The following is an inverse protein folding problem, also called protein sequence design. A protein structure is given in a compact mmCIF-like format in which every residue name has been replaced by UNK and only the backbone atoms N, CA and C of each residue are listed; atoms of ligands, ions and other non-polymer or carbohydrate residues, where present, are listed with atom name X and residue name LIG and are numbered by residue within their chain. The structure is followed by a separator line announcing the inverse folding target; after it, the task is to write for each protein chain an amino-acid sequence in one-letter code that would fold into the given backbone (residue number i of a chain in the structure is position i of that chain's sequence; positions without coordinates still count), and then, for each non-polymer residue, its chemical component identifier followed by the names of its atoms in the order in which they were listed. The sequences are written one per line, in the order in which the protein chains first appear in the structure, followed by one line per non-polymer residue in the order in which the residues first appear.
data_IF_367483880244
#
_entry.id   IF_367483880244
#
_cell.length_a   1.000
_cell.length_b   1.000
_cell.length_c   1.000
_cell.angle_alpha   90.00
_cell.angle_beta   90.00
_cell.angle_gamma   90.00
#
_symmetry.space_group_name_H-M   'P 1'
#
loop_
_entity.id
_entity.type
_entity.pdbx_description
1 polymer ?
#
# COMPACT_ATOMS: atom_id res chain seq x y z
N UNK A 1 -15.22 43.13 64.14
CA UNK A 1 -15.68 42.95 62.94
C UNK A 1 -14.73 42.60 62.37
N UNK A 2 -14.76 41.25 61.07
CA UNK A 2 -14.01 40.39 60.46
C UNK A 2 -12.66 41.24 59.54
N UNK A 3 -11.81 40.27 59.55
CA UNK A 3 -10.50 40.82 59.00
C UNK A 3 -11.03 40.41 57.99
N UNK A 4 -10.96 40.56 56.10
CA UNK A 4 -11.46 39.47 55.17
C UNK A 4 -9.47 39.82 54.64
N UNK A 5 -8.56 38.67 54.61
CA UNK A 5 -7.28 38.16 53.76
C UNK A 5 -8.07 37.92 52.46
N UNK A 6 -7.61 39.21 51.45
CA UNK A 6 -7.38 38.48 50.19
C UNK A 6 -6.67 37.68 49.89
N UNK A 7 -6.27 36.99 49.67
CA UNK A 7 -5.53 35.94 48.79
C UNK A 7 -5.34 35.92 47.29
N UNK A 8 -4.48 36.48 46.85
CA UNK A 8 -4.21 37.08 45.42
C UNK A 8 -3.59 35.85 44.50
N UNK A 9 -3.85 34.43 44.63
CA UNK A 9 -3.32 33.49 43.74
C UNK A 9 -2.72 33.83 42.53
N UNK A 10 -1.44 34.33 42.50
CA UNK A 10 -1.25 34.87 41.20
C UNK A 10 -0.69 33.69 40.07
N UNK A 11 -2.14 32.67 39.07
CA UNK A 11 -1.13 31.45 39.01
C UNK A 11 -0.40 32.26 37.45
N UNK A 12 0.76 32.03 37.77
CA UNK A 12 1.74 32.32 35.85
C UNK A 12 1.37 31.64 35.24
N UNK A 13 -0.09 30.62 34.50
CA UNK A 13 0.70 29.88 34.36
C UNK A 13 1.69 30.03 32.99
N UNK A 14 2.84 29.79 32.58
CA UNK A 14 3.49 29.63 31.74
C UNK A 14 2.89 28.81 30.49
N UNK A 15 2.13 29.30 29.69
CA UNK A 15 1.76 27.94 28.21
C UNK A 15 3.42 27.97 27.43
N UNK A 16 4.35 26.99 27.90
CA UNK A 16 5.11 26.29 27.26
C UNK A 16 4.79 25.84 25.93
N UNK A 17 4.84 26.57 24.90
CA UNK A 17 4.46 26.16 23.38
C UNK A 17 5.19 24.50 23.49
N UNK A 18 4.30 23.58 23.57
CA UNK A 18 4.91 22.08 23.17
C UNK A 18 5.33 21.98 21.95
N UNK A 19 6.35 23.11 21.18
CA UNK A 19 6.82 22.71 20.32
C UNK A 19 7.32 21.20 20.64
N UNK A 20 6.20 19.98 19.87
CA UNK A 20 6.62 18.58 19.52
C UNK A 20 7.74 18.61 18.80
N UNK A 21 8.93 18.72 19.53
CA UNK A 21 10.49 17.96 18.67
C UNK A 21 10.03 16.38 17.65
N UNK A 22 9.10 16.85 16.78
CA UNK A 22 8.95 15.74 15.69
C UNK A 22 10.30 15.35 15.48
N UNK A 23 10.69 14.11 16.27
CA UNK A 23 11.97 13.76 16.19
C UNK A 23 12.84 13.81 15.02
N UNK A 24 13.98 14.57 14.90
CA UNK A 24 14.49 15.29 13.65
C UNK A 24 14.94 13.50 13.40
N UNK A 25 14.98 12.39 13.65
CA UNK A 25 15.91 11.18 13.12
C UNK A 25 14.57 10.16 12.97
N UNK A 26 13.35 9.99 12.83
CA UNK A 26 12.41 9.58 12.60
C UNK A 26 12.65 8.93 10.85
N UNK A 27 12.91 7.92 10.74
CA UNK A 27 13.10 7.16 9.30
C UNK A 27 11.39 6.71 9.49
N UNK A 28 10.76 7.15 8.29
CA UNK A 28 9.73 6.77 7.37
C UNK A 28 10.03 6.20 6.23
N UNK A 29 8.77 5.66 5.29
CA UNK A 29 8.96 5.10 3.84
C UNK A 29 7.63 5.90 3.68
N UNK A 30 7.63 6.03 2.46
CA UNK A 30 6.40 6.13 1.43
C UNK A 30 6.57 5.55 -0.02
N UNK A 31 5.31 4.90 -0.30
CA UNK A 31 5.22 4.62 -1.66
C UNK A 31 4.84 5.50 -2.67
N UNK A 32 5.23 6.21 -3.62
CA UNK A 32 4.46 7.04 -4.52
C UNK A 32 4.29 6.38 -5.72
N UNK A 33 2.83 6.42 -5.91
CA UNK A 33 2.28 5.31 -7.10
C UNK A 33 1.22 6.55 -7.98
N UNK A 34 2.11 6.92 -9.43
CA UNK A 34 1.72 7.63 -10.25
C UNK A 34 1.03 6.80 -11.32
N UNK A 35 -0.72 7.03 -11.26
CA UNK A 35 -1.52 6.11 -11.87
C UNK A 35 -1.57 6.34 -13.43
N UNK A 36 -1.59 7.68 -13.93
CA UNK A 36 -1.77 7.26 -15.44
C UNK A 36 -0.37 6.75 -15.98
N UNK A 37 0.72 7.35 -15.39
CA UNK A 37 2.26 7.04 -16.15
C UNK A 37 2.35 5.79 -15.75
N UNK A 38 2.00 4.94 -14.42
CA UNK A 38 1.81 3.13 -13.98
C UNK A 38 3.39 2.88 -14.18
N UNK A 39 4.02 4.24 -13.02
CA UNK A 39 5.09 4.31 -12.40
C UNK A 39 5.03 4.07 -10.65
N UNK A 40 5.84 3.40 -10.13
CA UNK A 40 6.20 3.59 -8.61
C UNK A 40 7.08 3.85 -8.24
N UNK A 41 7.20 4.83 -7.21
CA UNK A 41 8.45 4.77 -6.55
C UNK A 41 8.52 4.18 -4.98
N UNK A 42 9.61 4.21 -4.08
CA UNK A 42 10.10 4.04 -3.11
C UNK A 42 10.90 5.11 -2.40
N UNK A 43 10.69 5.44 -2.15
CA UNK A 43 10.96 6.99 -0.83
C UNK A 43 11.25 6.81 0.51
N UNK A 44 12.72 6.97 1.07
CA UNK A 44 12.92 7.10 2.50
C UNK A 44 12.73 8.61 3.14
N UNK A 45 12.41 8.60 4.10
CA UNK A 45 12.15 9.96 4.34
C UNK A 45 12.81 9.95 5.81
N UNK A 46 14.29 10.85 5.93
CA UNK A 46 14.45 11.03 6.93
C UNK A 46 14.53 12.48 7.31
N UNK A 47 13.83 12.81 8.82
CA UNK A 47 13.10 14.14 9.17
C UNK A 47 12.62 15.19 7.88
N UNK A 48 13.25 16.42 7.24
CA UNK A 48 12.72 16.65 6.17
C UNK A 48 12.92 16.30 4.57
N UNK A 49 14.11 15.42 4.50
CA UNK A 49 15.00 14.64 3.50
C UNK A 49 14.15 13.79 3.31
N UNK A 50 13.53 13.55 1.80
CA UNK A 50 13.03 12.87 0.57
C UNK A 50 13.97 12.36 -0.10
N UNK A 51 14.16 10.97 -0.27
CA UNK A 51 15.38 10.61 -1.08
C UNK A 51 15.22 9.29 -1.56
N UNK A 52 14.85 9.02 -3.30
CA UNK A 52 14.21 8.01 -4.27
C UNK A 52 15.00 6.91 -3.64
N UNK A 53 14.78 5.90 -3.42
CA UNK A 53 15.22 4.81 -2.87
C UNK A 53 15.17 3.63 -4.34
N UNK A 54 14.03 3.43 -5.04
CA UNK A 54 13.67 2.82 -5.55
C UNK A 54 12.87 3.00 -6.59
N UNK A 55 13.00 3.16 -8.32
CA UNK A 55 11.75 2.91 -9.18
C UNK A 55 11.57 1.72 -9.82
N UNK A 56 10.04 1.47 -9.84
CA UNK A 56 9.39 0.50 -10.45
C UNK A 56 8.04 0.33 -11.23
N UNK A 57 7.85 -0.14 -12.38
CA UNK A 57 7.12 0.03 -13.35
C UNK A 57 5.46 -0.74 -12.26
N UNK A 58 4.35 -0.20 -12.33
CA UNK A 58 3.02 -0.50 -11.45
C UNK A 58 1.74 -1.04 -12.36
N UNK A 59 1.07 -1.70 -11.98
CA UNK A 59 -0.32 -1.66 -13.09
C UNK A 59 -1.55 -1.58 -12.39
N UNK A 60 -1.68 -0.24 -12.62
CA UNK A 60 -2.40 0.50 -11.60
C UNK A 60 -4.17 0.27 -12.37
N UNK A 61 -4.93 1.37 -11.47
CA UNK A 61 -6.42 0.73 -11.90
C UNK A 61 -7.06 1.61 -13.25
N UNK A 62 -7.52 1.42 -14.38
CA UNK A 62 -8.05 1.58 -15.72
C UNK A 62 -8.88 3.01 -14.91
N UNK A 63 -8.73 3.52 -15.82
CA UNK A 63 -9.66 5.11 -16.11
C UNK A 63 -11.34 5.02 -15.07
N UNK A 64 -11.95 4.12 -15.31
CA UNK A 64 -13.27 3.39 -15.03
C UNK A 64 -13.40 3.40 -13.61
N UNK A 65 -12.35 2.80 -13.01
CA UNK A 65 -12.35 2.90 -11.35
C UNK A 65 -11.36 3.67 -10.78
N UNK A 66 -10.75 4.89 -11.73
CA UNK A 66 -9.67 6.05 -10.96
C UNK A 66 -10.54 6.60 -10.04
N UNK A 67 -11.69 7.06 -10.01
CA UNK A 67 -12.90 7.44 -9.11
C UNK A 67 -12.68 6.88 -7.49
N UNK A 68 -12.33 5.58 -7.05
CA UNK A 68 -12.24 5.02 -5.92
C UNK A 68 -10.94 5.18 -5.14
N UNK A 69 -9.69 5.86 -6.03
CA UNK A 69 -8.26 6.30 -5.84
C UNK A 69 -8.64 7.28 -5.15
N UNK A 70 -7.99 7.55 -3.71
CA UNK A 70 -7.78 8.68 -2.90
C UNK A 70 -6.58 8.72 -3.02
N UNK A 71 -6.69 9.94 -4.15
CA UNK A 71 -5.42 11.13 -4.62
C UNK A 71 -5.01 11.93 -3.80
N UNK A 72 -3.93 11.82 -3.86
CA UNK A 72 -2.77 13.23 -2.87
C UNK A 72 -2.80 12.77 -1.06
N UNK A 73 -3.60 11.63 -0.98
CA UNK A 73 -3.67 11.28 0.59
C UNK A 73 -2.46 10.12 1.03
N UNK A 74 -1.85 10.77 2.27
CA UNK A 74 -0.65 9.16 2.37
C UNK A 74 -1.47 8.29 3.49
N UNK A 75 -1.53 7.29 2.81
CA UNK A 75 -2.88 6.08 3.69
C UNK A 75 -1.65 5.08 4.19
N UNK A 76 -1.74 4.91 5.36
CA UNK A 76 -0.96 4.19 6.15
C UNK A 76 -0.98 2.14 5.61
N UNK A 77 0.32 1.81 5.67
CA UNK A 77 0.15 0.22 5.37
C UNK A 77 -0.09 -0.36 7.10
N UNK A 78 -1.24 -1.23 6.80
CA UNK A 78 -1.92 -1.31 7.81
C UNK A 78 -1.29 -2.93 7.97
N UNK A 79 -0.99 -3.72 6.77
CA UNK A 79 -0.36 -4.95 7.10
C UNK A 79 -0.14 -5.19 5.89
N UNK A 80 1.28 -6.14 6.33
CA UNK A 80 2.10 -6.95 4.91
C UNK A 80 1.94 -8.57 4.92
N UNK A 81 1.24 -8.97 4.03
CA UNK A 81 1.08 -10.43 3.92
C UNK A 81 2.25 -11.28 2.75
N UNK A 82 2.74 -12.53 3.41
CA UNK A 82 3.42 -13.33 2.75
C UNK A 82 2.64 -14.01 2.40
N UNK A 83 2.41 -14.77 1.11
CA UNK A 83 1.12 -15.60 0.34
C UNK A 83 -0.14 -15.29 1.02
N UNK A 84 -1.00 -14.38 0.39
CA UNK A 84 -1.88 -13.80 1.29
C UNK A 84 -3.29 -14.35 0.45
N UNK A 85 -4.17 -15.06 1.63
CA UNK A 85 -5.75 -15.64 0.52
C UNK A 85 -6.03 -14.66 0.05
N UNK A 86 -7.10 -14.85 -0.90
CA UNK A 86 -7.83 -13.98 -1.50
C UNK A 86 -9.19 -14.48 -1.81
N UNK A 87 -10.44 -13.50 -1.52
CA UNK A 87 -11.24 -13.88 -1.74
C UNK A 87 -11.84 -12.63 -2.41
N UNK A 88 -12.91 -13.03 -3.48
CA UNK A 88 -13.66 -12.02 -4.61
C UNK A 88 -14.82 -11.35 -3.54
N UNK A 89 -14.85 -10.13 -3.68
CA UNK A 89 -16.34 -9.02 -3.90
C UNK A 89 -16.73 -9.20 -4.20
N UNK A 90 -18.16 -8.88 -3.27
CA UNK A 90 -20.00 -9.30 -3.77
C UNK A 90 -19.90 -8.06 -5.19
N UNK A 91 -19.16 -7.00 -5.66
CA UNK A 91 -19.37 -6.56 -6.92
C UNK A 91 -18.77 -7.47 -7.83
N UNK A 92 -17.75 -8.30 -7.50
CA UNK A 92 -16.83 -8.82 -8.86
C UNK A 92 -18.04 -9.94 -8.90
N UNK A 93 -18.85 -11.12 -7.82
CA UNK A 93 -19.34 -12.00 -7.90
C UNK A 93 -20.73 -11.52 -8.49
N UNK A 94 -21.59 -10.60 -8.51
CA UNK A 94 -22.54 -9.67 -9.02
C UNK A 94 -22.07 -9.35 -10.43
N UNK A 95 -20.89 -8.63 -11.07
CA UNK A 95 -20.42 -8.97 -12.36
C UNK A 95 -20.50 -10.10 -13.04
N UNK A 96 -20.10 -11.25 -12.21
CA UNK A 96 -20.06 -12.45 -12.75
C UNK A 96 -21.33 -12.86 -13.28
N UNK A 97 -22.28 -12.77 -12.45
CA UNK A 97 -23.54 -13.52 -12.56
C UNK A 97 -24.24 -12.71 -13.66
N UNK A 98 -24.04 -11.54 -13.56
CA UNK A 98 -24.51 -10.79 -14.58
C UNK A 98 -23.90 -11.08 -16.11
N UNK A 99 -22.61 -11.16 -16.20
CA UNK A 99 -22.04 -11.53 -17.29
C UNK A 99 -22.98 -13.40 -18.01
N UNK A 100 -22.70 -14.23 -17.18
CA UNK A 100 -22.86 -15.49 -17.00
C UNK A 100 -24.83 -15.60 -17.71
N UNK A 101 -25.66 -14.89 -17.40
CA UNK A 101 -27.03 -14.04 -17.50
C UNK A 101 -27.20 -13.54 -19.11
N UNK A 102 -26.43 -13.14 -19.44
CA UNK A 102 -26.19 -12.49 -20.76
C UNK A 102 -25.52 -13.36 -21.60
N UNK A 103 -25.53 -15.10 -21.65
CA UNK A 103 -24.75 -15.69 -22.53
C UNK A 103 -23.23 -15.77 -22.33
N UNK A 104 -22.66 -15.15 -21.93
CA UNK A 104 -21.21 -14.96 -21.32
C UNK A 104 -19.95 -15.89 -20.99
N UNK A 105 -19.60 -16.68 -21.70
CA UNK A 105 -18.67 -17.42 -20.92
C UNK A 105 -17.82 -16.81 -20.03
N UNK A 106 -17.41 -16.99 -18.90
CA UNK A 106 -16.84 -16.56 -17.75
C UNK A 106 -16.08 -17.53 -16.77
N UNK A 107 -15.01 -17.59 -16.63
CA UNK A 107 -14.26 -18.63 -15.21
C UNK A 107 -15.27 -17.74 -13.97
N UNK A 108 -15.26 -18.82 -13.39
CA UNK A 108 -16.62 -18.90 -12.17
C UNK A 108 -14.79 -18.35 -11.06
N UNK A 109 -15.42 -17.21 -10.29
CA UNK A 109 -14.60 -16.74 -9.10
C UNK A 109 -14.38 -18.06 -7.99
N UNK A 110 -13.49 -18.01 -7.43
CA UNK A 110 -12.95 -18.92 -6.37
C UNK A 110 -12.02 -18.13 -5.37
N UNK A 111 -12.00 -18.44 -4.30
CA UNK A 111 -11.31 -18.32 -3.20
C UNK A 111 -10.25 -18.73 -2.87
N UNK A 112 -9.04 -18.32 -2.70
CA UNK A 112 -7.70 -18.80 -3.12
C UNK A 112 -7.18 -18.73 -1.92
N UNK A 113 -6.34 -20.29 -1.39
CA UNK A 113 -6.30 -20.48 0.03
C UNK A 113 -4.60 -19.95 -0.12
N UNK A 114 -3.55 -19.30 1.10
CA UNK A 114 -2.68 -19.26 1.17
C UNK A 114 -1.54 -20.07 0.04
N UNK A 115 -0.84 -19.43 -0.36
CA UNK A 115 0.13 -19.86 -1.43
C UNK A 115 -0.19 -20.90 -3.03
N UNK A 116 -1.87 -20.43 -2.85
CA UNK A 116 -2.18 -21.70 -3.98
C UNK A 116 -1.70 -20.81 -5.44
N UNK A 117 -1.07 -21.40 -6.15
CA UNK A 117 -1.30 -20.92 -7.53
C UNK A 117 -2.40 -20.40 -8.22
N UNK A 118 -2.44 -19.42 -9.02
CA UNK A 118 -3.13 -18.81 -9.39
C UNK A 118 -3.49 -17.76 -8.44
N UNK A 119 -3.34 -17.36 -7.43
CA UNK A 119 -4.01 -16.38 -6.91
C UNK A 119 -3.55 -15.23 -7.35
N UNK A 120 -4.79 -13.86 -7.17
CA UNK A 120 -4.42 -13.05 -8.12
C UNK A 120 -3.97 -11.94 -7.62
N UNK A 121 -3.77 -12.08 -6.06
CA UNK A 121 -2.38 -11.27 -5.13
C UNK A 121 -1.44 -11.91 -5.07
N UNK A 122 -1.05 -12.86 -5.98
CA UNK A 122 0.56 -13.36 -5.91
C UNK A 122 0.94 -14.29 -4.74
N UNK A 123 2.11 -13.25 -4.27
CA UNK A 123 2.70 -13.94 -2.95
C UNK A 123 2.99 -12.93 -2.12
N UNK A 124 3.08 -11.84 -2.34
CA UNK A 124 3.37 -10.63 -1.51
C UNK A 124 2.19 -9.49 -1.58
N UNK A 125 1.90 -8.95 -0.18
CA UNK A 125 0.70 -8.08 -0.46
C UNK A 125 0.74 -7.00 0.26
N UNK A 126 0.93 -5.64 0.20
CA UNK A 126 0.50 -4.60 1.21
C UNK A 126 -0.56 -4.44 1.13
N UNK A 127 -0.91 -4.10 2.67
CA UNK A 127 -2.70 -3.85 2.95
C UNK A 127 -2.84 -2.25 3.21
N UNK A 128 -3.36 -1.23 2.68
CA UNK A 128 -3.37 0.23 3.59
C UNK A 128 -5.07 0.01 3.86
N UNK A 129 -4.53 0.83 5.15
CA UNK A 129 -5.45 0.77 6.25
C UNK A 129 -6.51 1.29 5.76
N UNK A 130 -7.70 1.01 6.18
CA UNK A 130 -9.14 1.17 5.03
C UNK A 130 -9.93 2.04 6.04
N UNK A 131 -9.96 2.34 7.10
CA UNK A 131 -10.32 3.47 7.30
C UNK A 131 -10.20 5.24 6.52
N UNK A 132 -8.74 4.93 5.50
CA UNK A 132 -9.17 5.92 4.48
C UNK A 132 -9.78 5.79 3.46
N UNK A 133 -10.46 4.54 3.44
CA UNK A 133 -10.76 4.12 1.80
C UNK A 133 -12.18 3.61 1.83
N UNK A 134 -12.74 3.69 0.55
CA UNK A 134 -14.44 3.53 0.53
C UNK A 134 -14.36 2.07 -0.20
N UNK A 135 -12.84 1.18 -0.73
CA UNK A 135 -12.72 -0.45 -1.38
C UNK A 135 -11.76 -0.45 -1.11
N UNK A 136 -11.24 -1.71 -0.82
CA UNK A 136 -10.44 -2.58 -0.26
C UNK A 136 -9.21 -2.25 -1.24
N UNK A 137 -7.97 -0.94 -1.48
CA UNK A 137 -6.92 -1.31 -1.76
C UNK A 137 -5.75 -1.82 -1.35
N UNK A 138 -4.95 -2.25 -2.09
CA UNK A 138 -3.97 -2.99 -1.71
C UNK A 138 -2.83 -2.80 -2.79
N UNK A 139 -1.52 -2.74 -2.26
CA UNK A 139 0.04 -3.13 -3.63
C UNK A 139 0.38 -4.42 -3.29
N UNK A 140 0.11 -5.24 -4.46
CA UNK A 140 0.09 -6.50 -4.12
C UNK A 140 1.00 -6.84 -5.55
N UNK A 141 1.41 -8.52 -5.44
CA UNK A 141 2.20 -8.94 -6.79
C UNK A 141 0.84 -9.52 -7.36
N UNK A 142 1.36 -10.44 -8.53
CA UNK A 142 0.10 -11.31 -9.41
C UNK A 142 0.63 -12.12 -10.09
N UNK A 143 0.33 -13.59 -10.27
CA UNK A 143 0.47 -14.87 -11.16
C UNK A 143 0.67 -14.14 -13.05
N UNK A 144 -0.04 -12.73 -12.93
CA UNK A 144 -0.13 -12.53 -14.33
C UNK A 144 0.24 -11.56 -14.49
N UNK A 145 1.11 -11.04 -14.65
CA UNK A 145 1.54 -9.02 -14.29
C UNK A 145 2.51 -9.31 -16.07
N UNK A 146 1.91 -8.35 -16.45
CA UNK A 146 2.21 -7.90 -18.06
C UNK A 146 3.94 -7.62 -18.14
N UNK A 147 4.37 -8.08 -19.07
CA UNK A 147 5.96 -6.96 -18.99
C UNK A 147 5.64 -5.56 -19.36
N UNK A 148 6.28 -4.72 -18.73
CA UNK A 148 6.59 -3.29 -18.61
C UNK A 148 7.14 -3.24 -19.58
N UNK A 149 6.74 -1.84 -20.35
CA UNK A 149 7.26 -0.93 -21.52
C UNK A 149 7.98 0.36 -21.32
N UNK A 150 8.66 0.44 -22.25
CA UNK A 150 9.57 1.66 -21.98
C UNK A 150 8.52 3.12 -22.29
N UNK A 151 8.62 3.95 -21.05
CA UNK A 151 8.06 5.25 -20.99
C UNK A 151 8.37 6.65 -21.94
N UNK A 152 8.15 7.20 -22.55
CA UNK A 152 8.91 8.37 -23.22
C UNK A 152 9.88 8.85 -22.51
N UNK A 153 10.23 9.01 -21.14
CA UNK A 153 11.23 9.25 -20.49
C UNK A 153 12.55 7.99 -20.20
N UNK A 154 12.18 7.26 -21.10
CA UNK A 154 13.13 6.10 -21.40
C UNK A 154 13.00 4.97 -19.93
N UNK A 155 11.95 5.14 -18.75
CA UNK A 155 11.90 4.09 -17.84
C UNK A 155 11.06 3.25 -17.89
N UNK A 156 11.58 2.69 -17.34
CA UNK A 156 9.86 1.33 -17.41
C UNK A 156 8.52 1.85 -16.85
N UNK A 157 7.60 1.77 -17.64
CA UNK A 157 6.38 1.39 -16.95
C UNK A 157 5.62 -0.06 -17.32
N UNK A 158 4.72 -0.04 -16.37
CA UNK A 158 3.03 -0.48 -16.49
C UNK A 158 2.24 -0.38 -16.54
N UNK A 159 1.37 -0.93 -16.99
CA UNK A 159 0.13 -0.28 -17.44
C UNK A 159 -1.06 -0.49 -16.38
N UNK A 160 -2.64 0.61 -17.11
CA UNK A 160 -3.97 0.64 -16.47
C UNK A 160 -4.94 -0.04 -16.58
N UNK A 161 -4.28 -1.53 -15.99
CA UNK A 161 -5.21 -2.51 -15.95
C UNK A 161 -6.15 -3.02 -15.04
N UNK A 162 -5.71 -2.88 -13.74
CA UNK A 162 -6.50 -3.46 -12.61
C UNK A 162 -7.58 -2.57 -12.21
N UNK A 163 -8.37 -3.20 -11.66
CA UNK A 163 -10.05 -2.47 -11.13
C UNK A 163 -9.84 -1.72 -9.58
N UNK A 164 -8.64 -1.13 -9.25
CA UNK A 164 -8.59 -0.41 -8.02
C UNK A 164 -6.99 -0.44 -7.53
N UNK A 165 -6.65 -1.75 -7.13
CA UNK A 165 -5.48 -2.35 -6.32
C UNK A 165 -4.48 -1.72 -7.49
N UNK A 166 -2.75 -1.60 -6.76
CA UNK A 166 -2.21 -1.81 -7.63
C UNK A 166 -1.34 -2.97 -7.54
N UNK A 167 -0.45 -3.65 -9.01
CA UNK A 167 0.46 -4.58 -9.00
C UNK A 167 1.42 -4.29 -9.31
N UNK A 168 2.61 -4.65 -8.34
CA UNK A 168 3.68 -4.73 -8.53
C UNK A 168 4.83 -6.38 -8.67
N UNK A 169 6.04 -6.02 -9.21
CA UNK A 169 6.11 -7.37 -10.22
C UNK A 169 7.23 -8.19 -8.39
N UNK A 170 6.88 -9.70 -8.55
CA UNK A 170 7.28 -9.83 -7.10
C UNK A 170 8.93 -9.75 -6.69
N UNK A 171 9.55 -9.51 -7.81
CA UNK A 171 11.34 -9.10 -7.48
C UNK A 171 11.42 -7.52 -6.87
N UNK A 172 10.05 -6.98 -6.80
CA UNK A 172 10.16 -5.58 -6.60
C UNK A 172 9.29 -5.75 -5.42
N UNK A 173 8.27 -6.36 -5.23
CA UNK A 173 7.82 -6.49 -4.05
C UNK A 173 8.88 -6.99 -2.84
N UNK A 174 9.65 -8.09 -3.43
CA UNK A 174 10.44 -8.75 -2.46
C UNK A 174 12.18 -7.88 -1.61
N UNK A 175 12.32 -7.03 -2.66
CA UNK A 175 13.64 -6.06 -2.09
C UNK A 175 13.22 -4.89 -1.35
N UNK A 176 11.20 -4.25 -1.67
CA UNK A 176 10.84 -3.23 -0.97
C UNK A 176 10.50 -3.85 0.24
N UNK A 177 10.24 -5.52 0.28
CA UNK A 177 9.44 -6.15 1.68
C UNK A 177 11.21 -6.15 2.63
N UNK A 178 12.16 -6.58 2.10
CA UNK A 178 13.28 -6.46 2.78
C UNK A 178 14.19 -4.90 3.43
N UNK A 179 13.76 -4.03 2.20
CA UNK A 179 14.10 -3.15 2.92
C UNK A 179 13.59 -2.59 4.02
N UNK A 180 11.94 -2.71 4.34
CA UNK A 180 10.57 -1.97 4.96
C UNK A 180 11.09 -3.11 6.42
N UNK A 181 11.34 -4.50 6.40
CA UNK A 181 11.36 -5.08 7.39
C UNK A 181 12.60 -5.95 7.88
N UNK A 182 13.80 -5.40 7.36
CA UNK A 182 15.21 -5.53 7.23
C UNK A 182 15.75 -6.80 7.53
N UNK A 183 14.33 -7.97 7.07
CA UNK A 183 14.53 -9.33 6.71
C UNK A 183 15.38 -9.87 5.30
N UNK A 184 16.78 -10.69 5.86
CA UNK A 184 16.82 -11.22 4.76
C UNK A 184 16.21 -11.40 3.43
N UNK A 185 16.63 -11.13 2.60
CA UNK A 185 16.23 -11.91 1.55
C UNK A 185 15.96 -13.26 0.73
N UNK A 186 16.58 -13.77 1.68
CA UNK A 186 16.93 -15.30 1.50
C UNK A 186 15.28 -15.52 2.89
N UNK A 187 15.43 -15.24 3.57
CA UNK A 187 14.13 -15.24 4.24
C UNK A 187 13.09 -15.21 3.78
N UNK A 188 12.61 -14.12 3.36
CA UNK A 188 11.40 -13.71 2.33
C UNK A 188 11.12 -14.91 1.25
N UNK A 189 12.16 -15.36 0.65
CA UNK A 189 12.21 -16.60 -0.22
C UNK A 189 11.57 -18.01 0.34
N UNK A 190 12.25 -18.32 1.21
CA UNK A 190 11.78 -19.32 2.07
C UNK A 190 10.61 -19.01 2.64
N UNK A 191 9.70 -18.45 3.02
CA UNK A 191 8.74 -17.80 3.64
C UNK A 191 7.49 -17.94 2.15
N UNK A 192 8.04 -17.56 1.22
CA UNK A 192 6.76 -18.07 -0.03
C UNK A 192 6.85 -19.26 -0.17
N UNK A 193 8.22 -20.23 0.07
CA UNK A 193 8.14 -21.16 -0.13
C UNK A 193 7.36 -21.92 0.52
N UNK A 194 7.14 -21.76 1.48
CA UNK A 194 6.66 -23.03 2.66
C UNK A 194 5.01 -22.56 2.11
N UNK A 195 4.22 -21.67 1.42
CA UNK A 195 2.69 -21.90 0.85
C UNK A 195 1.93 -21.25 2.02
N UNK A 196 2.43 -21.01 3.78
CA UNK A 196 1.62 -20.80 4.06
C UNK A 196 1.45 -19.55 4.42
N UNK A 197 0.52 -18.82 5.34
CA UNK A 197 0.20 -17.11 5.42
C UNK A 197 1.30 -16.90 6.49
N UNK A 198 2.40 -15.65 6.11
CA UNK A 198 2.99 -15.29 7.06
C UNK A 198 2.56 -13.53 7.13
N UNK A 199 2.78 -12.83 8.13
CA UNK A 199 2.69 -11.78 8.41
C UNK A 199 4.21 -11.37 8.21
N UNK A 200 4.65 -10.08 7.72
CA UNK A 200 5.84 -9.51 7.76
C UNK A 200 5.71 -8.40 8.46
N UNK A 201 6.15 -7.86 9.59
CA UNK A 201 6.58 -6.89 10.54
C UNK A 201 7.14 -5.82 10.21
N UNK A 202 6.59 -5.07 9.77
CA UNK A 202 7.57 -3.69 9.44
C UNK A 202 8.31 -3.21 10.27
N UNK A 203 9.46 -3.05 9.93
CA UNK A 203 10.42 -2.00 10.99
C UNK A 203 9.75 -0.29 10.71
N UNK A 204 9.93 -0.07 9.57
CA UNK A 204 9.66 1.53 9.98
C UNK A 204 8.04 1.66 9.11
N UNK A 205 7.64 2.69 9.97
CA UNK A 205 6.15 3.43 9.52
C UNK A 205 6.36 3.78 7.83
N UNK A 206 5.21 2.74 7.29
CA UNK A 206 4.95 2.85 5.52
C UNK A 206 3.75 3.30 5.40
N UNK A 207 4.06 4.39 3.92
CA UNK A 207 2.47 5.05 3.80
C UNK A 207 2.38 5.17 2.28
N UNK A 208 1.44 5.06 2.02
CA UNK A 208 1.12 5.01 0.17
C UNK A 208 0.46 6.29 -0.26
N UNK A 209 0.76 6.87 -1.37
CA UNK A 209 0.62 8.09 -2.08
C UNK A 209 0.06 8.02 -3.42
N UNK A 210 -1.12 7.83 -3.52
CA UNK A 210 -1.71 8.12 -5.12
C UNK A 210 -1.78 9.18 -5.60
N UNK A 211 -0.94 9.35 -6.85
CA UNK A 211 -1.11 10.86 -7.57
C UNK A 211 -1.15 10.31 -8.86
N UNK A 212 -2.12 11.20 -9.73
CA UNK A 212 -2.64 11.19 -11.06
C UNK A 212 -1.19 10.47 -12.32
N UNK A 213 -0.28 11.76 -12.02
CA UNK A 213 1.48 11.43 -12.41
C UNK A 213 1.40 10.82 -13.95
#
# INVERSE_FOLDING_TARGET
MRKKVLFIVLLVVFALPLCSLASENETRYRFDILVKSSKGKLTKITGTKETVIRRFPVWTSQIKYQKEIPYGKEIPISQVLINPPWTPTDSMLKEQKAKIKKGKKVTLLKKFKPGEPGNPLGRIAFYLDDRYLKVPLRLHGSPSIPKPTTGRDGLLKGAQISKGCTRIDLLDLLVTSNILSEKELSELVRLIQTRKLHELKLKYPVKVKFMAG
#
